data_IF_271095925620
#
_entry.id   IF_271095925620
#
_cell.length_a   1.000
_cell.length_b   1.000
_cell.length_c   1.000
_cell.angle_alpha   90.00
_cell.angle_beta   90.00
_cell.angle_gamma   90.00
#
_symmetry.space_group_name_H-M   'P 1'
#
loop_
_entity.id
_entity.type
_entity.pdbx_description
1 polymer ?
#
# COMPACT_ATOMS: atom_id res chain seq x y z
N UNK A 1 21.28 -17.13 26.87
CA UNK A 1 21.36 -15.78 26.16
C UNK A 1 21.14 -16.33 24.74
N UNK A 2 19.87 -16.09 24.08
CA UNK A 2 20.24 -16.23 23.04
C UNK A 2 20.91 -15.66 22.08
N UNK A 3 22.10 -16.30 20.92
CA UNK A 3 22.47 -15.55 20.45
C UNK A 3 21.94 -15.29 19.66
N UNK A 4 21.87 -13.35 19.21
CA UNK A 4 21.26 -12.65 18.42
C UNK A 4 22.18 -12.87 17.14
N UNK A 5 21.28 -13.40 16.13
CA UNK A 5 21.85 -13.76 14.83
C UNK A 5 21.41 -12.30 14.33
N UNK A 6 22.43 -11.49 13.85
CA UNK A 6 22.06 -10.90 13.21
C UNK A 6 22.50 -10.83 11.17
N UNK A 7 22.32 -12.29 11.04
CA UNK A 7 21.86 -12.62 9.47
C UNK A 7 20.88 -12.25 9.17
N UNK A 8 21.00 -11.48 8.11
CA UNK A 8 19.08 -10.78 7.60
C UNK A 8 18.50 -12.55 6.80
N UNK A 9 17.51 -12.05 6.62
CA UNK A 9 16.56 -13.60 6.59
C UNK A 9 15.15 -12.79 5.89
N UNK A 10 14.95 -13.36 4.80
CA UNK A 10 13.54 -13.41 4.04
C UNK A 10 12.67 -14.52 4.08
N UNK A 11 11.90 -14.77 4.14
CA UNK A 11 10.60 -15.39 3.78
C UNK A 11 9.57 -14.95 2.55
N UNK A 12 9.68 -15.93 1.54
CA UNK A 12 8.46 -15.57 0.27
C UNK A 12 7.57 -16.67 0.57
N UNK A 13 6.40 -16.62 0.54
CA UNK A 13 5.24 -17.75 0.62
C UNK A 13 4.62 -17.32 -1.17
N UNK A 14 4.16 -17.97 -1.82
CA UNK A 14 3.41 -18.09 -2.86
C UNK A 14 2.30 -19.01 -2.92
N UNK A 15 1.11 -18.61 -3.15
CA UNK A 15 -0.02 -19.65 -2.44
C UNK A 15 -0.53 -20.24 -1.30
N UNK A 16 0.32 -19.47 -0.83
CA UNK A 16 0.23 -19.96 1.04
C UNK A 16 1.35 -21.15 1.15
N UNK A 17 2.26 -20.95 0.34
CA UNK A 17 3.55 -22.46 0.40
C UNK A 17 5.21 -21.57 0.17
N UNK A 18 5.59 -21.80 1.82
CA UNK A 18 6.92 -20.56 1.53
C UNK A 18 7.69 -21.55 0.18
N UNK A 19 8.76 -21.22 -0.21
CA UNK A 19 9.25 -21.39 -1.34
C UNK A 19 10.72 -22.38 -0.42
N UNK A 20 10.99 -23.24 -1.39
CA UNK A 20 11.87 -24.25 -0.99
C UNK A 20 12.96 -24.02 -1.02
N UNK A 21 14.51 -24.56 -0.44
CA UNK A 21 15.70 -23.83 -0.79
C UNK A 21 16.45 -24.36 -1.78
N UNK A 22 15.78 -25.29 -2.65
CA UNK A 22 16.13 -25.21 -4.10
C UNK A 22 15.43 -24.19 -5.46
N UNK A 23 14.28 -23.43 -4.96
CA UNK A 23 14.02 -22.31 -5.64
C UNK A 23 14.90 -21.03 -4.57
N UNK A 24 14.63 -20.70 -3.53
CA UNK A 24 15.14 -19.54 -3.08
C UNK A 24 16.40 -19.21 -3.15
N UNK A 25 17.27 -20.01 -3.51
CA UNK A 25 18.80 -20.23 -3.73
C UNK A 25 18.69 -19.10 -5.14
N UNK A 26 18.10 -18.99 -5.81
CA UNK A 26 17.64 -18.15 -7.04
C UNK A 26 17.19 -16.68 -7.06
N UNK A 27 17.31 -16.51 -5.74
CA UNK A 27 16.42 -14.80 -5.19
C UNK A 27 17.85 -13.70 -5.14
N UNK A 28 17.79 -12.94 -5.77
CA UNK A 28 19.06 -11.99 -5.94
C UNK A 28 18.77 -11.12 -5.04
N UNK A 29 17.44 -10.19 -5.28
CA UNK A 29 17.01 -9.46 -4.37
C UNK A 29 15.42 -9.74 -3.94
N UNK A 30 15.19 -8.81 -2.62
CA UNK A 30 13.90 -8.89 -2.51
C UNK A 30 13.59 -7.25 -2.21
N UNK A 31 12.90 -7.09 -2.78
CA UNK A 31 12.22 -5.21 -2.36
C UNK A 31 10.98 -4.92 -2.23
N UNK A 32 10.67 -4.92 -0.99
CA UNK A 32 9.23 -3.90 -0.89
C UNK A 32 8.97 -2.73 -0.79
N UNK A 33 8.22 -1.72 -0.59
CA UNK A 33 8.47 -0.17 -1.03
C UNK A 33 6.63 -0.26 -0.30
N UNK A 34 6.49 0.57 0.78
CA UNK A 34 5.38 1.02 1.34
C UNK A 34 5.58 2.23 1.29
N UNK A 35 4.19 2.99 0.80
CA UNK A 35 4.10 4.47 0.57
C UNK A 35 2.54 4.35 0.94
N UNK A 36 2.26 6.05 1.87
CA UNK A 36 1.24 6.22 2.24
C UNK A 36 0.46 6.83 1.41
N UNK A 37 -0.86 6.35 1.13
CA UNK A 37 -1.77 6.59 -0.01
C UNK A 37 -1.56 6.28 -1.18
N UNK A 38 -0.55 5.21 -1.40
CA UNK A 38 -0.37 4.30 -2.72
C UNK A 38 -0.39 3.10 -2.76
N UNK A 39 -0.05 2.37 -3.70
CA UNK A 39 -0.55 0.95 -3.34
C UNK A 39 0.97 0.33 -3.30
N UNK A 40 1.18 0.12 -2.12
CA UNK A 40 2.19 -0.88 -1.85
C UNK A 40 2.64 -1.68 -2.59
N UNK A 41 4.10 -1.98 -3.26
CA UNK A 41 4.62 -3.04 -4.05
C UNK A 41 5.88 -3.69 -3.80
N UNK A 42 6.20 -4.41 -4.47
CA UNK A 42 7.18 -5.67 -4.02
C UNK A 42 7.83 -5.72 -5.67
N UNK A 43 9.29 -5.86 -5.65
CA UNK A 43 10.19 -6.80 -6.54
C UNK A 43 10.91 -7.72 -6.26
N UNK A 44 10.51 -9.08 -6.59
CA UNK A 44 11.60 -10.08 -6.51
C UNK A 44 12.51 -10.21 -7.89
N UNK A 45 13.92 -9.63 -7.71
CA UNK A 45 14.69 -10.52 -8.83
C UNK A 45 15.28 -11.75 -8.84
N UNK A 46 14.66 -13.10 -9.92
CA UNK A 46 14.93 -14.22 -9.56
C UNK A 46 16.29 -14.70 -10.99
N UNK A 47 17.24 -15.22 -10.86
CA UNK A 47 18.35 -15.67 -11.50
C UNK A 47 17.49 -16.77 -12.08
N UNK A 48 17.81 -16.41 -13.57
CA UNK A 48 17.36 -17.34 -14.58
C UNK A 48 17.80 -17.69 -15.47
N UNK A 49 19.19 -18.84 -14.74
CA UNK A 49 20.47 -18.97 -15.36
C UNK A 49 20.04 -20.01 -16.86
N UNK A 50 21.30 -19.66 -17.95
CA UNK A 50 21.44 -20.24 -19.12
C UNK A 50 22.42 -21.36 -18.72
N UNK A 51 21.89 -23.06 -19.27
CA UNK A 51 21.24 -23.06 -20.17
C UNK A 51 19.58 -23.39 -20.16
N UNK A 52 19.12 -23.36 -18.59
CA UNK A 52 18.48 -24.45 -18.11
C UNK A 52 17.26 -23.39 -18.22
N UNK A 53 17.52 -21.96 -17.53
CA UNK A 53 16.25 -20.73 -17.77
C UNK A 53 15.42 -21.37 -17.30
N UNK A 54 14.72 -21.99 -16.10
CA UNK A 54 14.05 -23.17 -15.23
C UNK A 54 12.80 -21.75 -15.27
N UNK A 55 12.95 -20.57 -14.80
CA UNK A 55 11.52 -19.96 -14.92
C UNK A 55 10.83 -19.60 -16.23
N UNK A 56 11.40 -19.57 -17.03
CA UNK A 56 10.78 -19.47 -18.68
C UNK A 56 11.03 -20.51 -19.68
N UNK A 57 11.32 -21.46 -19.12
CA UNK A 57 11.87 -22.46 -20.60
C UNK A 57 10.99 -23.82 -19.72
N UNK A 58 10.84 -24.43 -18.05
CA UNK A 58 10.01 -24.78 -17.77
C UNK A 58 8.62 -24.35 -17.24
N UNK A 59 7.36 -25.31 -18.12
CA UNK A 59 5.89 -24.50 -17.72
C UNK A 59 6.03 -25.12 -16.51
N UNK A 60 5.67 -25.84 -15.63
CA UNK A 60 5.46 -26.12 -14.44
C UNK A 60 5.75 -25.34 -13.18
N UNK A 61 7.60 -25.05 -13.51
CA UNK A 61 8.13 -23.87 -12.63
C UNK A 61 7.62 -22.58 -12.84
N UNK A 62 7.57 -22.17 -13.96
CA UNK A 62 6.97 -21.14 -14.81
C UNK A 62 5.57 -20.75 -13.71
N UNK A 63 4.66 -21.62 -13.91
CA UNK A 63 3.72 -21.63 -12.86
C UNK A 63 3.79 -20.95 -11.55
N UNK A 64 4.76 -21.42 -10.71
CA UNK A 64 5.02 -20.67 -9.23
C UNK A 64 4.98 -18.99 -9.51
N UNK A 65 5.38 -18.57 -10.78
CA UNK A 65 5.83 -17.00 -10.70
C UNK A 65 4.63 -16.09 -11.74
N UNK A 66 3.72 -16.95 -12.12
CA UNK A 66 2.02 -16.85 -12.64
C UNK A 66 1.24 -15.60 -12.21
N UNK A 67 1.15 -14.16 -12.83
CA UNK A 67 0.26 -13.17 -12.37
C UNK A 67 -1.34 -13.83 -11.93
N UNK A 68 -1.26 -12.90 -10.96
CA UNK A 68 -2.72 -13.17 -9.89
C UNK A 68 -2.34 -14.12 -9.09
N UNK A 69 -1.26 -15.05 -8.73
CA UNK A 69 -0.56 -15.88 -7.67
C UNK A 69 -0.15 -14.61 -6.23
N UNK A 70 -0.71 -15.26 -4.93
CA UNK A 70 -0.68 -14.45 -3.89
C UNK A 70 0.80 -14.84 -3.77
N UNK A 71 1.42 -13.47 -2.71
CA UNK A 71 2.81 -13.34 -2.32
C UNK A 71 2.89 -12.40 -0.84
N UNK A 72 3.01 -13.49 0.17
CA UNK A 72 3.70 -12.84 1.44
C UNK A 72 5.02 -12.90 1.51
N UNK A 73 5.49 -11.78 1.79
CA UNK A 73 6.67 -11.39 1.95
C UNK A 73 7.18 -10.88 3.13
N UNK A 74 7.99 -11.62 4.18
CA UNK A 74 8.51 -11.38 5.62
C UNK A 74 9.64 -10.90 5.33
N UNK A 75 10.24 -9.96 6.30
CA UNK A 75 12.15 -9.62 6.15
C UNK A 75 12.17 -9.46 7.83
N UNK A 76 13.66 -9.60 7.75
CA UNK A 76 14.11 -9.49 9.40
C UNK A 76 15.40 -10.34 9.35
N UNK A 77 15.77 -10.22 10.87
CA UNK A 77 16.84 -11.48 11.16
C UNK A 77 16.20 -12.87 11.27
N UNK A 78 17.02 -14.08 11.06
CA UNK A 78 16.84 -15.18 11.22
C UNK A 78 16.04 -15.06 12.47
N UNK A 79 14.71 -15.14 13.08
CA UNK A 79 13.96 -15.74 13.85
C UNK A 79 13.09 -14.72 14.48
N UNK A 80 12.95 -13.74 13.75
CA UNK A 80 12.39 -12.07 14.09
C UNK A 80 11.97 -12.12 12.60
N UNK A 81 11.70 -12.10 11.73
CA UNK A 81 11.13 -12.08 10.38
C UNK A 81 9.68 -11.21 10.96
N UNK A 82 9.53 -10.13 10.16
CA UNK A 82 7.83 -9.66 10.50
C UNK A 82 7.34 -9.52 9.02
N UNK A 83 6.04 -9.97 8.70
CA UNK A 83 5.24 -9.82 7.61
C UNK A 83 5.65 -8.18 6.92
N UNK A 84 6.23 -8.02 5.95
CA UNK A 84 6.40 -6.92 4.83
C UNK A 84 5.30 -6.22 3.87
N UNK A 85 4.57 -7.28 3.62
CA UNK A 85 3.27 -7.50 2.65
C UNK A 85 2.91 -8.39 2.10
N UNK A 86 1.46 -8.16 2.12
CA UNK A 86 0.71 -9.12 1.41
C UNK A 86 0.03 -8.78 0.44
N UNK A 87 0.07 -9.38 -1.22
CA UNK A 87 -0.37 -8.91 -2.17
C UNK A 87 -0.24 -9.75 -3.63
N UNK A 88 -0.28 -9.67 -4.85
CA UNK A 88 -0.61 -10.40 -5.59
C UNK A 88 0.46 -10.44 -6.91
N UNK A 89 1.39 -11.27 -7.75
CA UNK A 89 1.87 -10.94 -9.10
C UNK A 89 0.86 -10.27 -10.06
N UNK A 90 1.11 -9.05 -10.55
CA UNK A 90 0.93 -8.37 -11.04
C UNK A 90 1.93 -7.83 -12.66
N UNK A 91 2.86 -8.21 -12.58
CA UNK A 91 3.80 -8.56 -13.36
C UNK A 91 4.94 -9.19 -13.43
N UNK A 92 5.37 -9.62 -14.93
CA UNK A 92 6.32 -10.90 -14.87
C UNK A 92 7.32 -10.32 -15.95
N UNK A 93 8.74 -9.74 -15.68
CA UNK A 93 9.34 -8.88 -16.59
C UNK A 93 10.75 -9.68 -17.19
N UNK A 94 10.69 -10.60 -17.97
CA UNK A 94 12.19 -11.39 -18.22
C UNK A 94 13.47 -10.45 -18.79
N UNK A 95 14.21 -10.79 -18.27
CA UNK A 95 15.43 -9.62 -18.64
C UNK A 95 16.77 -10.28 -19.52
N UNK A 96 16.78 -10.40 -20.55
CA UNK A 96 17.91 -11.15 -21.42
C UNK A 96 19.06 -10.26 -21.80
N UNK A 97 19.83 -9.74 -21.04
CA UNK A 97 20.83 -8.60 -21.44
C UNK A 97 22.24 -9.48 -22.56
N UNK A 98 22.33 -8.48 -23.54
CA UNK A 98 23.50 -8.53 -23.72
C UNK A 98 24.81 -9.23 -23.11
N UNK A 99 24.81 -8.47 -22.08
CA UNK A 99 26.00 -9.15 -20.86
C UNK A 99 25.46 -9.52 -20.41
N UNK A 100 25.90 -10.22 -18.59
CA UNK A 100 25.06 -10.67 -17.46
C UNK A 100 24.72 -12.01 -17.98
N UNK A 101 24.13 -12.37 -16.61
CA UNK A 101 23.29 -13.43 -16.53
C UNK A 101 21.51 -13.34 -16.50
N UNK A 102 20.73 -14.12 -17.18
CA UNK A 102 19.13 -13.54 -17.19
C UNK A 102 18.55 -13.48 -16.60
N UNK A 103 17.35 -12.87 -15.92
CA UNK A 103 16.66 -12.98 -14.58
C UNK A 103 15.22 -12.19 -14.89
N UNK A 104 14.58 -12.76 -14.35
CA UNK A 104 13.20 -12.84 -13.70
C UNK A 104 12.93 -11.61 -12.86
N UNK A 105 12.18 -11.05 -13.68
CA UNK A 105 12.10 -9.96 -12.69
C UNK A 105 10.18 -10.09 -12.29
N UNK A 106 9.60 -10.52 -11.17
CA UNK A 106 8.09 -10.50 -10.73
C UNK A 106 8.03 -9.41 -9.86
N UNK A 107 7.13 -8.58 -10.05
CA UNK A 107 6.65 -7.19 -9.57
C UNK A 107 4.88 -7.80 -9.25
N UNK A 108 4.33 -7.54 -7.96
CA UNK A 108 3.13 -7.20 -7.15
C UNK A 108 3.39 -6.19 -6.61
N UNK A 109 1.84 -5.92 -6.34
CA UNK A 109 0.68 -4.92 -5.61
C UNK A 109 0.16 -5.50 -4.39
N UNK A 110 0.09 -4.95 -3.26
CA UNK A 110 -1.17 -5.28 -2.64
C UNK A 110 -2.57 -5.02 -3.33
N UNK A 111 -3.60 -5.92 -2.28
CA UNK A 111 -4.89 -6.25 -2.48
C UNK A 111 -5.48 -4.42 -3.46
N UNK A 112 -5.13 -3.46 -2.95
CA UNK A 112 -4.98 -2.09 -3.19
C UNK A 112 -5.73 -1.98 -4.55
N UNK A 113 -4.56 -2.41 -5.57
CA UNK A 113 -4.63 -2.52 -6.53
C UNK A 113 -5.99 -3.24 -7.46
N UNK A 114 -6.62 -3.86 -7.15
CA UNK A 114 -7.91 -4.07 -7.21
C UNK A 114 -8.91 -3.39 -7.49
N UNK A 115 -8.72 -2.32 -6.77
CA UNK A 115 -9.79 -1.35 -6.68
C UNK A 115 -9.30 0.17 -7.32
N UNK A 116 -8.18 -0.32 -8.25
CA UNK A 116 -7.78 0.52 -9.35
C UNK A 116 -8.17 -0.09 -10.97
N UNK A 117 -9.12 -1.32 -10.99
CA UNK A 117 -9.26 -1.68 -12.36
C UNK A 117 -10.19 -1.28 -12.88
N UNK A 118 -11.32 -1.01 -12.26
CA UNK A 118 -12.63 -0.45 -13.09
C UNK A 118 -13.12 1.25 -12.92
N UNK A 119 -12.99 1.80 -13.67
CA UNK A 119 -13.46 3.07 -13.29
C UNK A 119 -15.50 2.74 -13.69
N UNK A 120 -15.95 3.73 -12.31
CA UNK A 120 -17.52 3.11 -11.99
C UNK A 120 -18.32 4.60 -11.98
N UNK A 121 -19.40 4.63 -12.28
CA UNK A 121 -21.07 5.64 -12.20
C UNK A 121 -21.38 5.31 -11.54
N UNK A 122 -20.95 5.59 -10.37
CA UNK A 122 -22.75 4.98 -9.38
C UNK A 122 -23.32 5.93 -8.22
N UNK A 123 -24.32 6.44 -7.86
CA UNK A 123 -24.76 7.07 -6.80
C UNK A 123 -24.96 6.75 -4.99
N UNK A 124 -24.35 7.53 -4.05
CA UNK A 124 -24.28 6.67 -2.92
C UNK A 124 -25.41 8.08 -1.99
N UNK A 125 -26.46 7.48 -1.84
CA UNK A 125 -27.34 8.42 -1.32
C UNK A 125 -28.32 7.93 0.30
N UNK A 126 -27.64 8.76 1.06
CA UNK A 126 -27.92 8.97 2.45
C UNK A 126 -27.23 8.02 3.23
N UNK A 127 -25.67 7.96 2.92
CA UNK A 127 -24.69 6.74 3.18
C UNK A 127 -23.86 7.82 3.87
N UNK A 128 -23.02 6.99 5.19
CA UNK A 128 -22.41 7.36 5.86
C UNK A 128 -21.00 6.99 5.56
N UNK A 129 -19.79 7.30 5.69
CA UNK A 129 -18.42 7.36 4.53
C UNK A 129 -18.38 5.46 5.16
N UNK A 130 -18.83 5.44 6.33
CA UNK A 130 -18.26 4.07 6.83
C UNK A 130 -19.10 2.91 5.45
N UNK A 131 -20.47 3.02 5.04
CA UNK A 131 -20.94 2.33 4.54
C UNK A 131 -20.53 2.17 3.19
N UNK A 132 -19.68 3.77 2.62
CA UNK A 132 -19.05 3.62 1.64
C UNK A 132 -17.77 2.60 1.66
N UNK A 133 -16.83 2.96 2.83
CA UNK A 133 -16.49 1.59 2.97
C UNK A 133 -16.28 0.35 2.49
N UNK A 134 -17.61 -0.14 3.51
CA UNK A 134 -17.71 -1.12 3.71
C UNK A 134 -18.52 -2.14 2.42
N UNK A 135 -19.15 -1.30 1.63
CA UNK A 135 -20.01 -1.65 0.64
C UNK A 135 -19.07 -1.68 -0.53
N UNK A 136 -17.68 -0.87 -0.63
CA UNK A 136 -16.45 -1.19 -1.53
C UNK A 136 -15.75 -2.23 -1.31
N UNK A 137 -15.63 -2.49 0.07
CA UNK A 137 -14.95 -3.81 0.75
C UNK A 137 -15.55 -4.79 0.16
N UNK A 138 -17.22 -4.97 0.30
CA UNK A 138 -17.82 -6.02 0.30
C UNK A 138 -17.88 -6.46 -1.65
N UNK A 139 -17.70 -5.31 -2.38
CA UNK A 139 -17.48 -5.39 -3.71
C UNK A 139 -16.26 -5.85 -4.37
N UNK A 140 -15.27 -6.02 -3.58
CA UNK A 140 -13.92 -6.45 -3.88
C UNK A 140 -13.47 -8.03 -3.17
N UNK A 141 -14.49 -8.26 -2.61
CA UNK A 141 -14.26 -9.48 -1.14
C UNK A 141 -13.03 -9.55 -0.17
N UNK A 142 -13.15 -8.18 0.31
CA UNK A 142 -12.47 -7.70 1.05
C UNK A 142 -13.16 -7.40 2.94
N UNK A 143 -12.69 -7.98 3.90
CA UNK A 143 -13.12 -7.14 5.22
C UNK A 143 -12.64 -5.45 5.44
N UNK A 144 -13.73 -4.69 5.87
CA UNK A 144 -13.40 -3.69 5.95
C UNK A 144 -13.09 -3.76 7.11
N UNK A 145 -11.81 -2.59 7.85
CA UNK A 145 -11.60 -2.20 9.50
C UNK A 145 -11.49 -0.63 9.51
N UNK A 146 -12.38 -0.23 10.12
CA UNK A 146 -12.91 1.44 10.03
C UNK A 146 -12.53 1.90 11.40
N UNK A 147 -11.94 2.77 11.25
CA UNK A 147 -11.77 3.39 12.67
C UNK A 147 -12.43 4.42 13.01
N UNK A 148 -13.67 4.17 13.89
CA UNK A 148 -14.72 4.92 14.30
C UNK A 148 -14.91 5.89 14.90
N UNK A 149 -15.26 7.05 14.16
CA UNK A 149 -15.40 8.40 14.49
C UNK A 149 -16.73 8.95 14.19
N UNK A 150 -17.02 10.70 14.79
CA UNK A 150 -18.04 11.26 14.05
C UNK A 150 -17.98 11.73 12.49
N UNK A 151 -17.09 11.71 12.32
CA UNK A 151 -16.44 11.75 10.49
C UNK A 151 -16.88 10.57 9.67
N UNK A 152 -16.47 9.81 10.86
CA UNK A 152 -16.97 8.42 9.51
C UNK A 152 -18.33 7.86 9.98
N UNK A 153 -19.11 8.26 11.05
CA UNK A 153 -20.82 8.28 11.03
C UNK A 153 -21.32 9.40 10.44
N UNK A 154 -20.69 11.00 9.68
CA UNK A 154 -21.48 11.86 9.13
C UNK A 154 -22.34 10.82 7.66
N UNK A 155 -23.96 11.10 7.81
CA UNK A 155 -24.31 10.82 6.83
C UNK A 155 -24.29 11.75 5.74
N UNK A 156 -24.18 11.47 4.39
CA UNK A 156 -23.93 12.16 3.17
C UNK A 156 -25.27 12.08 2.31
N UNK A 157 -25.97 13.27 1.77
CA UNK A 157 -27.38 13.20 1.40
C UNK A 157 -27.10 12.44 -0.17
N UNK A 158 -25.96 12.77 -0.63
CA UNK A 158 -25.53 12.65 -2.06
C UNK A 158 -24.14 12.43 -2.11
N UNK A 159 -23.51 11.08 -2.02
CA UNK A 159 -21.94 11.36 -3.18
C UNK A 159 -21.85 10.47 -4.79
N UNK A 160 -21.65 11.07 -5.35
CA UNK A 160 -21.54 10.80 -6.78
C UNK A 160 -20.35 9.95 -6.72
N UNK A 161 -20.00 8.91 -7.12
CA UNK A 161 -19.03 8.24 -7.88
C UNK A 161 -19.10 8.39 -9.73
N UNK A 162 -18.06 9.49 -9.81
CA UNK A 162 -18.39 9.50 -11.64
C UNK A 162 -17.04 9.66 -12.57
N UNK A 163 -17.36 8.78 -13.10
CA UNK A 163 -16.50 7.69 -13.94
C UNK A 163 -14.87 7.96 -13.27
N UNK A 164 -15.09 7.00 -11.92
CA UNK A 164 -13.61 6.84 -11.01
C UNK A 164 -13.61 5.73 -11.06
N UNK A 165 -12.63 5.50 -10.46
CA UNK A 165 -12.41 4.43 -9.34
C UNK A 165 -12.27 4.18 -8.17
N UNK A 166 -12.72 3.08 -7.48
CA UNK A 166 -13.11 2.90 -6.07
C UNK A 166 -12.06 3.02 -5.27
N UNK A 167 -10.74 3.24 -6.06
CA UNK A 167 -9.97 3.62 -4.96
C UNK A 167 -9.54 5.60 -4.65
N UNK A 168 -10.00 6.05 -6.63
CA UNK A 168 -9.72 7.28 -6.22
C UNK A 168 -11.01 8.09 -5.56
N UNK A 169 -12.10 7.05 -5.38
CA UNK A 169 -13.10 7.90 -4.36
C UNK A 169 -12.89 7.28 -3.38
N UNK A 170 -12.33 6.22 -2.87
CA UNK A 170 -12.03 6.27 -0.97
C UNK A 170 -10.96 7.56 -1.04
N UNK A 171 -9.76 7.13 -1.61
CA UNK A 171 -9.04 8.61 -1.12
C UNK A 171 -9.40 9.95 -1.44
N UNK A 172 -10.10 10.49 -1.97
CA UNK A 172 -11.20 11.63 -2.14
C UNK A 172 -11.52 11.60 -0.64
N UNK A 173 -12.39 11.02 -0.28
CA UNK A 173 -13.06 10.45 1.16
C UNK A 173 -12.22 10.64 1.94
N UNK A 174 -10.83 9.96 2.27
CA UNK A 174 -10.04 9.65 2.86
C UNK A 174 -9.33 10.96 3.44
N UNK A 175 -9.08 11.90 2.12
CA UNK A 175 -8.88 12.96 2.50
C UNK A 175 -9.41 14.27 3.23
N UNK A 176 -10.79 13.84 2.93
CA UNK A 176 -11.74 14.89 3.36
C UNK A 176 -12.03 15.08 4.47
N UNK A 177 -11.34 13.71 5.44
CA UNK A 177 -11.63 13.82 7.24
C UNK A 177 -10.53 13.36 7.78
N UNK A 178 -8.95 13.52 6.73
CA UNK A 178 -7.77 13.07 7.74
C UNK A 178 -7.80 11.50 7.84
N UNK A 179 -8.27 10.86 6.97
CA UNK A 179 -7.82 8.86 7.11
C UNK A 179 -6.61 8.86 5.81
N UNK A 180 -6.47 7.28 6.07
CA UNK A 180 -5.44 6.69 5.55
C UNK A 180 -6.10 5.75 5.39
N UNK A 181 -5.56 5.04 3.94
CA UNK A 181 -6.31 3.60 3.25
C UNK A 181 -5.14 2.47 3.01
N UNK A 182 -5.22 1.80 3.77
CA UNK A 182 -4.26 0.78 3.62
C UNK A 182 -4.70 -0.73 3.33
N UNK A 183 -4.42 -1.69 3.04
CA UNK A 183 -4.90 -3.08 2.82
C UNK A 183 -3.77 -4.09 3.09
N UNK A 184 -4.03 -4.78 4.46
CA UNK A 184 -3.72 -5.79 4.76
C UNK A 184 -3.82 -6.68 4.64
N UNK A 185 -3.43 -8.17 3.65
CA UNK A 185 -3.86 -9.13 3.14
C UNK A 185 -5.00 -9.13 2.40
N UNK A 186 -6.52 -9.25 3.14
CA UNK A 186 -7.93 -9.27 2.77
C UNK A 186 -8.19 -8.18 3.47
N UNK A 187 -7.61 -7.42 4.34
CA UNK A 187 -8.36 -6.36 5.41
C UNK A 187 -7.84 -5.03 4.72
N UNK A 188 -9.15 -4.24 4.34
CA UNK A 188 -8.94 -2.71 3.80
C UNK A 188 -9.26 -1.99 5.11
N UNK A 189 -8.00 -0.93 6.00
CA UNK A 189 -8.12 -0.52 6.80
C UNK A 189 -8.32 0.98 6.22
N UNK A 190 -9.36 1.60 6.73
CA UNK A 190 -9.66 2.97 6.89
C UNK A 190 -9.69 3.84 8.51
N UNK A 191 -8.32 4.28 8.73
CA UNK A 191 -8.32 5.00 9.85
C UNK A 191 -7.89 6.05 9.82
N UNK A 192 -7.30 6.81 11.23
CA UNK A 192 -6.85 8.74 11.01
C UNK A 192 -5.74 8.36 10.63
N UNK A 193 -5.16 9.03 10.08
CA UNK A 193 -3.90 9.31 10.07
C UNK A 193 -3.11 9.46 11.40
N UNK A 194 -2.42 8.59 11.58
CA UNK A 194 -1.64 8.57 12.88
C UNK A 194 -0.21 9.29 12.48
N UNK A 195 -0.19 10.87 13.04
CA UNK A 195 1.09 11.41 13.00
C UNK A 195 1.23 11.92 13.97
N UNK A 196 0.88 11.39 15.59
CA UNK A 196 0.60 12.24 16.74
C UNK A 196 1.03 10.86 17.90
N UNK A 197 1.65 9.68 17.25
CA UNK A 197 1.95 8.82 18.63
C UNK A 197 2.67 9.05 19.09
N UNK A 198 3.46 8.49 20.19
CA UNK A 198 4.59 8.58 20.67
C UNK A 198 5.95 7.82 19.90
N UNK A 199 7.21 8.52 19.88
CA UNK A 199 7.94 8.07 19.06
C UNK A 199 8.59 6.27 19.13
N UNK A 200 8.49 5.64 18.05
CA UNK A 200 8.45 4.07 18.07
C UNK A 200 9.81 3.85 18.01
N UNK A 201 10.76 4.55 17.83
CA UNK A 201 12.26 4.51 17.58
C UNK A 201 12.98 5.97 17.69
N UNK A 202 14.31 6.35 17.93
CA UNK A 202 15.18 7.46 17.87
C UNK A 202 16.47 7.12 17.10
N UNK A 203 16.12 8.12 15.79
CA UNK A 203 17.08 7.73 15.08
C UNK A 203 18.31 8.77 15.32
N UNK A 204 19.32 8.66 15.36
CA UNK A 204 20.69 9.51 15.47
C UNK A 204 21.68 9.20 14.34
N UNK A 205 22.14 10.36 13.92
CA UNK A 205 23.20 10.52 12.93
C UNK A 205 24.44 9.69 13.33
N UNK A 206 25.57 9.22 12.99
CA UNK A 206 26.26 8.43 12.92
C UNK A 206 26.15 7.61 13.96
N UNK A 207 25.00 6.80 14.64
CA UNK A 207 24.80 5.93 15.49
C UNK A 207 23.91 4.79 14.86
N UNK A 208 22.54 4.86 14.64
CA UNK A 208 21.54 4.11 13.95
C UNK A 208 21.37 4.50 12.69
N UNK A 209 21.39 5.75 12.07
CA UNK A 209 20.78 6.28 10.86
C UNK A 209 21.95 6.44 9.93
N UNK A 210 21.88 5.93 8.66
CA UNK A 210 22.74 5.36 7.85
C UNK A 210 22.70 6.87 6.80
N UNK A 211 21.64 7.20 6.37
CA UNK A 211 21.27 8.33 5.66
C UNK A 211 20.31 9.31 5.86
N UNK A 212 20.34 10.59 6.05
CA UNK A 212 19.45 11.54 6.29
C UNK A 212 19.54 13.01 4.77
N UNK A 213 18.32 12.57 4.27
CA UNK A 213 18.38 13.77 3.40
C UNK A 213 17.35 15.02 3.42
N UNK A 214 17.41 15.81 4.38
CA UNK A 214 15.89 16.86 4.53
C UNK A 214 16.02 17.63 3.38
N UNK A 215 14.80 17.32 2.54
CA UNK A 215 14.44 18.60 2.02
C UNK A 215 13.25 19.69 2.25
N UNK A 216 13.94 20.94 2.69
CA UNK A 216 12.84 22.25 2.66
C UNK A 216 12.25 22.85 1.30
N UNK A 217 10.62 23.09 1.58
CA UNK A 217 9.95 23.56 0.19
C UNK A 217 9.67 24.68 1.02
N UNK A 218 9.88 25.88 1.09
CA UNK A 218 8.55 26.92 0.86
C UNK A 218 7.97 27.15 0.15
N UNK A 219 7.59 26.29 -1.18
CA UNK A 219 6.24 26.61 -1.58
C UNK A 219 4.92 26.22 -1.05
N UNK A 220 3.94 26.84 -1.19
CA UNK A 220 2.75 25.68 -0.34
C UNK A 220 2.64 26.17 1.41
N UNK A 221 3.30 27.00 1.43
CA UNK A 221 3.11 27.69 3.21
C UNK A 221 1.85 28.70 3.26
N UNK A 222 0.90 27.70 3.66
CA UNK A 222 -0.15 29.02 3.77
C UNK A 222 -0.20 29.27 5.08
N UNK A 223 -0.55 30.69 5.65
CA UNK A 223 -0.85 31.28 6.99
C UNK A 223 -2.14 31.05 7.76
N UNK A 224 -2.97 31.29 6.74
CA UNK A 224 -4.41 30.67 6.48
C UNK A 224 -5.43 30.07 5.81
N UNK A 225 -5.63 28.82 6.11
CA UNK A 225 -6.92 28.32 5.01
C UNK A 225 -8.14 29.09 5.48
N UNK A 226 -8.79 29.72 4.73
CA UNK A 226 -10.23 29.72 4.59
C UNK A 226 -11.01 29.14 4.27
N UNK A 227 -11.94 28.17 4.51
CA UNK A 227 -13.08 27.37 3.32
C UNK A 227 -14.53 27.81 3.29
N UNK A 228 -14.72 28.18 2.73
CA UNK A 228 -15.90 29.34 2.14
C UNK A 228 -17.40 28.60 1.88
N UNK A 229 -18.38 27.87 2.77
CA UNK A 229 -19.09 27.28 2.28
C UNK A 229 -20.78 28.28 2.18
N UNK A 230 -21.57 27.80 1.30
CA UNK A 230 -22.91 28.34 1.33
C UNK A 230 -23.78 27.84 1.99
N UNK A 231 -24.85 27.99 2.84
CA UNK A 231 -26.07 27.80 3.17
C UNK A 231 -27.13 28.15 2.04
N UNK A 232 -27.71 27.29 1.35
CA UNK A 232 -28.76 27.85 0.25
C UNK A 232 -29.85 27.77 1.08
N UNK A 233 -30.05 27.16 1.77
CA UNK A 233 -31.90 27.44 3.16
C UNK A 233 -31.70 28.76 3.56
N UNK A 234 -30.68 29.21 4.27
CA UNK A 234 -30.35 30.37 5.58
C UNK A 234 -29.81 31.29 4.10
N UNK A 235 -29.61 31.04 2.79
CA UNK A 235 -28.96 32.30 2.32
C UNK A 235 -27.57 33.00 2.54
N UNK A 236 -26.67 32.15 3.69
CA UNK A 236 -25.50 32.59 3.93
C UNK A 236 -24.63 32.36 3.92
N UNK A 237 -23.00 32.80 3.53
CA UNK A 237 -21.96 32.04 3.64
C UNK A 237 -21.46 31.19 4.84
N UNK A 238 -21.33 30.55 4.80
CA UNK A 238 -20.38 29.91 5.84
C UNK A 238 -18.69 30.04 5.73
N UNK A 239 -18.05 30.63 6.78
CA UNK A 239 -16.53 31.00 6.80
C UNK A 239 -15.96 30.01 7.96
N UNK A 240 -15.29 28.61 7.64
CA UNK A 240 -14.38 28.42 8.31
C UNK A 240 -12.67 28.92 8.21
N UNK A 241 -12.01 29.55 9.29
CA UNK A 241 -11.08 29.87 9.03
C UNK A 241 -10.06 29.08 10.25
N UNK A 242 -9.64 28.53 9.43
CA UNK A 242 -7.95 27.75 10.27
C UNK A 242 -6.52 28.81 9.68
N UNK A 243 -5.96 29.20 11.39
CA UNK A 243 -4.64 29.59 11.04
C UNK A 243 -3.84 28.39 11.59
N UNK A 244 -2.84 28.13 10.22
CA UNK A 244 -1.65 27.11 10.72
C UNK A 244 -0.84 27.73 11.89
N UNK A 245 -0.67 27.29 13.07
CA UNK A 245 0.23 26.67 14.35
C UNK A 245 1.73 27.12 13.68
N UNK A 246 2.04 27.96 12.64
CA UNK A 246 3.57 28.25 11.65
C UNK A 246 4.48 28.95 12.87
N UNK A 247 5.33 28.32 14.23
CA UNK A 247 6.14 28.69 14.22
C UNK A 247 6.67 27.88 15.49
#
# INVERSE_FOLDING_TARGET
>A
MAANSFAPSFVVEINGTGLTADISKYIQQVSVVSERNSMDHFTLSVANPYPGMRWTHNAEDAKLFSIGNSVNISMGYVGEEQSMIAGEITQINARFPSSGAPTLDVQGHSRLHRLTRYRRSRAFREVSEKDIVETIAVDHGLTADIEESTATATIHPDIQQNNQTDLELLLERARQINYEICVNDRMLVFRVVHNSGSPVAVLEWGKNLLNFTPNMNARGQVSTVTVRGYDPMAKREIIGRFMSQGG
#
